data_IF_196500874497
#
_entry.id   IF_196500874497
#
_cell.length_a   1.000
_cell.length_b   1.000
_cell.length_c   1.000
_cell.angle_alpha   90.00
_cell.angle_beta   90.00
_cell.angle_gamma   90.00
#
_symmetry.space_group_name_H-M   'P 1'
#
loop_
_entity.id
_entity.type
_entity.pdbx_description
1 polymer ?
#
# COMPACT_ATOMS: atom_id res chain seq x y z
N UNK A 1 13.38 -7.01 -26.94
CA UNK A 1 12.13 -6.69 -25.61
C UNK A 1 11.71 -5.84 -25.62
N UNK A 2 10.08 -6.08 -25.76
CA UNK A 2 9.46 -4.90 -25.10
C UNK A 2 9.79 -4.11 -23.36
N UNK A 3 8.95 -3.46 -23.38
CA UNK A 3 9.11 -2.51 -21.83
C UNK A 3 8.65 -3.62 -21.24
N UNK A 4 7.15 -4.06 -21.37
CA UNK A 4 6.91 -5.01 -20.31
C UNK A 4 7.57 -6.15 -19.79
N UNK A 5 7.96 -6.84 -21.05
CA UNK A 5 9.39 -8.16 -21.19
C UNK A 5 10.40 -7.34 -19.55
N UNK A 6 11.06 -6.34 -20.36
CA UNK A 6 12.20 -5.69 -19.11
C UNK A 6 11.91 -5.69 -18.08
N UNK A 7 10.40 -5.47 -17.73
CA UNK A 7 9.74 -4.96 -16.21
C UNK A 7 9.94 -6.24 -15.65
N UNK A 8 8.94 -7.40 -16.32
CA UNK A 8 9.21 -8.76 -15.99
C UNK A 8 10.67 -9.30 -15.94
N UNK A 9 11.39 -8.53 -16.65
CA UNK A 9 12.57 -9.48 -16.10
C UNK A 9 14.01 -8.96 -15.27
N UNK A 10 13.15 -7.74 -14.86
CA UNK A 10 14.00 -6.99 -13.77
C UNK A 10 13.81 -8.11 -12.34
N UNK A 11 15.53 -8.08 -12.11
CA UNK A 11 16.04 -8.86 -10.83
C UNK A 11 15.49 -7.77 -9.38
N UNK A 12 14.36 -8.65 -8.84
CA UNK A 12 13.88 -7.63 -7.70
C UNK A 12 14.55 -8.22 -6.31
N UNK A 13 15.14 -9.23 -6.49
CA UNK A 13 15.79 -9.59 -5.27
C UNK A 13 16.62 -8.69 -4.06
N UNK A 14 16.01 -8.65 -2.78
CA UNK A 14 17.26 -7.86 -2.41
C UNK A 14 16.32 -6.25 -2.46
N UNK A 15 15.82 -5.95 -3.68
CA UNK A 15 15.32 -4.48 -3.41
C UNK A 15 14.22 -4.18 -2.37
N UNK A 16 14.31 -3.34 -1.51
CA UNK A 16 13.03 -2.21 -1.43
C UNK A 16 11.73 -2.04 -2.53
N UNK A 17 10.84 -1.88 -1.80
CA UNK A 17 9.60 -1.42 -2.17
C UNK A 17 10.31 -0.13 -3.36
N UNK A 18 10.84 1.32 -2.60
CA UNK A 18 11.24 1.95 -2.80
C UNK A 18 12.13 2.13 -4.64
N UNK A 19 13.22 0.81 -4.19
CA UNK A 19 14.25 0.74 -4.76
C UNK A 19 13.60 0.25 -6.11
N UNK A 20 13.16 -0.92 -6.34
CA UNK A 20 12.35 -1.27 -7.05
C UNK A 20 11.33 -0.26 -7.87
N UNK A 21 10.58 0.19 -7.11
CA UNK A 21 10.02 1.46 -8.42
C UNK A 21 10.60 2.30 -8.91
N UNK A 22 11.86 2.69 -8.55
CA UNK A 22 12.73 3.61 -8.67
C UNK A 22 13.12 2.94 -10.00
N UNK A 23 13.48 1.38 -10.06
CA UNK A 23 14.31 0.91 -11.14
C UNK A 23 13.11 0.48 -12.35
N UNK A 24 12.07 0.76 -11.94
CA UNK A 24 11.12 0.68 -12.78
C UNK A 24 10.46 1.67 -13.65
N UNK A 25 10.56 2.79 -12.91
CA UNK A 25 10.91 4.24 -13.10
C UNK A 25 11.45 4.69 -14.35
N UNK A 26 12.87 4.55 -13.95
CA UNK A 26 13.65 4.54 -15.01
C UNK A 26 13.55 3.50 -16.23
N UNK A 27 13.21 2.35 -16.16
CA UNK A 27 12.59 1.97 -17.60
C UNK A 27 11.64 2.25 -17.85
N UNK A 28 10.66 2.61 -17.47
CA UNK A 28 10.01 3.63 -18.65
C UNK A 28 10.45 4.82 -19.05
N UNK A 29 11.06 5.65 -17.95
CA UNK A 29 11.81 6.50 -18.75
C UNK A 29 12.85 6.78 -19.54
N UNK A 30 13.33 5.78 -20.13
CA UNK A 30 13.87 5.53 -21.22
C UNK A 30 13.25 5.29 -21.96
N UNK A 31 11.54 5.18 -22.25
CA UNK A 31 11.23 4.85 -23.36
C UNK A 31 9.57 5.82 -23.48
N UNK A 32 9.39 6.56 -22.18
CA UNK A 32 8.51 7.54 -22.42
C UNK A 32 9.16 8.58 -21.51
N UNK A 33 9.23 9.89 -22.08
CA UNK A 33 9.84 10.81 -21.16
C UNK A 33 8.10 11.22 -20.34
N UNK A 34 8.64 11.91 -19.21
CA UNK A 34 7.69 12.67 -18.40
C UNK A 34 8.29 13.36 -17.22
N UNK A 35 7.81 14.72 -17.10
CA UNK A 35 8.29 15.76 -16.20
C UNK A 35 7.94 15.47 -14.73
N UNK A 36 6.81 14.70 -14.76
CA UNK A 36 6.85 14.80 -12.91
C UNK A 36 6.01 13.23 -13.24
N UNK A 37 6.42 12.57 -11.44
CA UNK A 37 5.42 11.26 -11.22
C UNK A 37 5.38 11.11 -10.30
N UNK A 38 4.08 10.08 -10.04
CA UNK A 38 3.35 9.75 -8.76
C UNK A 38 3.35 8.20 -8.69
N UNK A 39 4.10 7.56 -8.06
CA UNK A 39 4.08 5.55 -8.18
C UNK A 39 4.07 5.33 -6.42
N UNK A 40 2.71 5.28 -6.46
CA UNK A 40 1.98 4.85 -4.84
C UNK A 40 1.76 3.67 -4.71
N UNK A 41 2.26 2.99 -3.30
CA UNK A 41 1.80 1.73 -3.16
C UNK A 41 0.37 2.59 -2.20
N UNK A 42 -0.76 1.29 -1.92
CA UNK A 42 -1.59 1.51 -1.38
C UNK A 42 -1.82 0.18 -0.38
N UNK A 43 -2.68 0.41 0.51
CA UNK A 43 -3.02 -0.87 1.41
C UNK A 43 -4.26 -1.13 0.15
N UNK A 44 -4.04 -2.73 0.20
CA UNK A 44 -4.90 -3.46 -1.21
C UNK A 44 -6.45 -3.49 -0.95
N UNK A 45 -6.84 -3.56 0.77
CA UNK A 45 -8.10 -3.67 0.93
C UNK A 45 -8.84 -2.09 0.85
N UNK A 46 -8.03 -0.92 1.44
CA UNK A 46 -9.06 0.25 1.13
C UNK A 46 -8.72 0.92 -0.01
N UNK A 47 -7.50 0.79 -0.61
CA UNK A 47 -6.86 1.40 -1.61
C UNK A 47 -6.08 2.89 -1.39
N UNK A 48 -6.19 2.95 0.24
CA UNK A 48 -5.59 4.50 0.53
C UNK A 48 -4.15 4.17 0.10
N UNK A 49 -3.40 5.35 -0.17
CA UNK A 49 -1.99 5.35 -0.62
C UNK A 49 -1.38 5.48 1.07
N UNK A 50 -0.10 4.38 0.97
CA UNK A 50 0.24 3.92 2.07
C UNK A 50 2.04 4.38 2.36
N UNK A 51 2.90 4.27 0.51
CA UNK A 51 4.34 4.85 0.53
C UNK A 51 3.68 5.11 -0.46
N UNK A 52 4.31 6.53 -0.77
CA UNK A 52 4.54 6.87 -2.31
C UNK A 52 6.00 7.58 -2.64
N UNK A 53 6.17 7.01 -3.97
CA UNK A 53 7.36 7.96 -4.40
C UNK A 53 6.86 8.38 -5.65
N UNK A 54 7.14 9.98 -5.28
CA UNK A 54 6.78 10.97 -6.39
C UNK A 54 7.72 12.15 -6.15
N UNK A 55 7.78 12.48 -7.41
CA UNK A 55 8.99 13.63 -7.97
C UNK A 55 7.51 14.55 -8.43
N UNK A 56 7.03 15.51 -7.85
CA UNK A 56 6.07 16.46 -8.36
C UNK A 56 6.94 18.19 -7.71
N UNK A 57 7.90 18.63 -9.03
CA UNK A 57 8.98 20.08 -8.96
C UNK A 57 7.67 20.77 -8.61
N UNK A 58 7.05 20.75 -9.39
CA UNK A 58 6.09 22.30 -9.46
C UNK A 58 4.72 22.28 -7.90
N UNK A 59 5.44 21.61 -6.96
CA UNK A 59 4.30 21.29 -5.72
C UNK A 59 5.43 21.31 -4.43
N UNK A 60 5.47 23.04 -3.69
CA UNK A 60 6.57 22.96 -2.56
C UNK A 60 5.88 21.62 -1.50
N UNK A 61 6.69 21.19 -0.74
CA UNK A 61 6.62 20.15 0.13
C UNK A 61 5.57 20.82 1.30
N UNK A 62 5.35 21.87 1.76
CA UNK A 62 4.50 22.33 2.40
C UNK A 62 3.44 22.21 1.68
N UNK A 63 2.80 22.50 0.42
CA UNK A 63 1.37 22.47 -0.52
C UNK A 63 0.59 20.67 -0.64
N UNK A 64 1.83 19.63 -0.30
CA UNK A 64 1.59 18.70 -0.49
C UNK A 64 0.35 17.85 -0.10
N UNK A 65 0.14 17.97 1.32
CA UNK A 65 -1.24 17.40 2.31
C UNK A 65 -2.47 18.35 1.58
N UNK A 66 -2.84 19.27 1.23
CA UNK A 66 -3.50 20.47 0.49
C UNK A 66 -3.94 19.22 -0.91
N UNK A 67 -2.83 19.18 -2.09
CA UNK A 67 -2.92 18.18 -2.79
C UNK A 67 -3.25 16.98 -2.73
N UNK A 68 -2.70 16.47 -1.80
CA UNK A 68 -3.53 14.94 -1.69
C UNK A 68 -4.74 15.28 -0.89
N UNK A 69 -5.51 16.32 -0.20
CA UNK A 69 -6.62 16.31 0.04
C UNK A 69 -7.65 16.73 -1.19
N UNK A 70 -7.26 17.77 -2.16
CA UNK A 70 -7.78 17.46 -3.25
C UNK A 70 -7.99 15.99 -4.50
N UNK A 71 -7.14 15.53 -4.39
CA UNK A 71 -7.20 14.25 -4.82
C UNK A 71 -8.08 13.26 -4.21
N UNK A 72 -8.38 13.46 -3.43
CA UNK A 72 -9.12 12.45 -2.54
C UNK A 72 -10.50 13.14 -2.72
N UNK A 73 -10.90 14.24 -2.93
CA UNK A 73 -12.20 15.03 -3.12
C UNK A 73 -12.76 15.12 -4.45
N UNK A 74 -11.84 14.59 -5.12
CA UNK A 74 -12.12 14.48 -6.69
C UNK A 74 -12.63 13.19 -7.11
N UNK A 75 -13.93 13.44 -7.29
CA UNK A 75 -15.29 12.31 -7.82
C UNK A 75 -14.71 11.92 -9.39
N UNK A 76 -13.91 12.26 -10.06
CA UNK A 76 -13.55 11.77 -11.46
C UNK A 76 -12.48 12.25 -12.02
N UNK A 77 -11.95 11.35 -13.21
CA UNK A 77 -10.88 11.98 -13.50
C UNK A 77 -10.68 13.13 -14.42
N UNK A 78 -11.34 13.38 -14.92
CA UNK A 78 -11.80 15.42 -15.51
C UNK A 78 -11.52 16.25 -13.97
N UNK A 79 -12.32 15.93 -12.92
CA UNK A 79 -11.73 17.34 -12.33
C UNK A 79 -10.42 17.00 -11.65
N UNK A 80 -9.72 15.51 -11.17
CA UNK A 80 -8.60 15.32 -10.97
C UNK A 80 -7.67 16.25 -11.91
N UNK A 81 -7.91 16.29 -13.88
CA UNK A 81 -7.42 17.06 -14.21
C UNK A 81 -7.11 18.03 -14.41
N UNK A 82 -8.23 19.06 -14.30
CA UNK A 82 -8.42 20.41 -13.56
C UNK A 82 -7.53 21.00 -12.79
N UNK A 83 -7.24 20.04 -11.54
CA UNK A 83 -6.64 20.58 -10.50
C UNK A 83 -5.20 19.92 -10.89
N UNK A 84 -4.89 19.14 -11.98
CA UNK A 84 -3.62 19.19 -12.19
C UNK A 84 -3.05 20.13 -13.31
N UNK A 85 -3.88 20.83 -14.03
CA UNK A 85 -3.75 22.25 -14.66
C UNK A 85 -3.53 23.61 -14.38
N UNK A 86 -3.94 23.44 -13.17
CA UNK A 86 -3.84 24.70 -12.28
C UNK A 86 -2.39 24.64 -11.64
N UNK A 87 -1.65 23.27 -11.38
CA UNK A 87 -0.27 23.07 -11.55
C UNK A 87 0.79 23.24 -12.45
N UNK A 88 -0.13 23.89 -13.48
CA UNK A 88 1.17 23.43 -14.99
C UNK A 88 0.86 22.02 -15.49
N UNK A 89 0.20 21.30 -14.93
CA UNK A 89 0.25 20.01 -15.62
C UNK A 89 -0.19 20.00 -16.82
N UNK A 90 -0.14 19.43 -18.69
CA UNK A 90 -0.44 19.71 -19.91
C UNK A 90 -1.36 18.30 -20.02
N UNK A 91 -0.88 17.60 -19.73
CA UNK A 91 -1.31 16.09 -20.05
C UNK A 91 -0.84 15.07 -19.13
N UNK A 92 -1.84 14.04 -18.64
CA UNK A 92 -1.38 12.77 -17.36
C UNK A 92 -1.75 11.86 -18.28
N UNK A 93 -0.98 10.48 -17.49
CA UNK A 93 -1.46 9.29 -18.05
C UNK A 93 -1.48 8.44 -16.32
N UNK A 94 -2.44 7.90 -16.47
CA UNK A 94 -3.04 7.30 -14.80
C UNK A 94 -3.02 5.76 -14.93
N UNK A 95 -2.41 5.26 -14.39
CA UNK A 95 -2.42 3.29 -14.39
C UNK A 95 -3.03 3.27 -12.98
N UNK A 96 -4.15 2.82 -12.89
CA UNK A 96 -4.29 1.89 -11.47
C UNK A 96 -3.89 0.50 -11.62
N UNK A 97 -2.95 -0.27 -10.55
CA UNK A 97 -2.07 -0.93 -10.38
C UNK A 97 -3.36 -2.35 -9.67
N UNK A 98 -3.87 -2.73 -9.53
CA UNK A 98 -4.94 -4.01 -9.10
C UNK A 98 -4.92 -5.13 -9.77
N UNK A 99 -5.81 -6.43 -8.93
CA UNK A 99 -5.90 -7.61 -9.08
C UNK A 99 -6.81 -7.67 -8.26
N UNK A 100 -7.42 -9.37 -8.63
CA UNK A 100 -8.86 -9.84 -7.78
C UNK A 100 -8.77 -9.76 -6.57
N UNK A 101 -7.35 -9.68 -6.07
CA UNK A 101 -6.52 -9.45 -4.37
C UNK A 101 -6.68 -8.50 -3.34
N UNK A 102 -6.50 -6.45 -4.70
CA UNK A 102 -7.15 -5.42 -4.11
C UNK A 102 -6.24 -5.05 -4.99
N UNK A 103 -6.09 -3.39 -4.46
CA UNK A 103 -5.98 -2.56 -5.23
C UNK A 103 -3.97 -2.35 -4.66
N UNK A 104 -3.13 -2.90 -5.63
CA UNK A 104 -1.54 -2.77 -5.09
C UNK A 104 -1.05 -1.26 -5.11
N UNK A 105 -1.48 -0.47 -5.79
CA UNK A 105 -1.09 1.01 -6.01
C UNK A 105 -1.56 1.51 -7.68
N UNK A 106 -0.95 2.72 -7.73
CA UNK A 106 -1.16 3.36 -8.96
C UNK A 106 0.19 3.83 -9.26
N UNK A 107 0.05 3.82 -10.67
CA UNK A 107 1.07 4.78 -11.25
C UNK A 107 0.45 6.54 -12.28
N UNK A 108 1.21 7.75 -11.91
CA UNK A 108 0.42 8.61 -12.58
C UNK A 108 2.14 9.46 -13.33
N UNK A 109 2.03 9.63 -14.89
CA UNK A 109 3.38 10.13 -15.14
C UNK A 109 2.49 11.55 -15.59
N UNK A 110 2.92 12.76 -15.56
CA UNK A 110 2.88 14.16 -15.92
C UNK A 110 3.90 14.52 -16.89
N UNK A 111 3.25 15.63 -17.70
CA UNK A 111 4.09 16.14 -18.29
C UNK A 111 3.40 17.95 -18.19
N UNK A 112 4.53 18.41 -18.70
CA UNK A 112 4.10 20.07 -18.53
C UNK A 112 4.25 20.96 -19.66
N UNK A 113 4.82 20.47 -20.88
CA UNK A 113 4.92 21.29 -22.14
C UNK A 113 3.79 20.49 -23.62
N UNK A 114 4.07 18.72 -23.37
CA UNK A 114 3.54 18.65 -24.74
C UNK A 114 2.91 17.47 -24.10
N UNK A 115 1.60 16.87 -24.73
CA UNK A 115 0.65 15.77 -24.49
C UNK A 115 1.47 14.00 -25.12
N UNK A 116 1.45 13.31 -24.10
CA UNK A 116 1.64 12.19 -24.32
C UNK A 116 0.99 11.56 -25.64
N UNK A 117 2.12 10.80 -26.35
CA UNK A 117 1.48 10.31 -28.17
C UNK A 117 0.49 8.95 -28.23
N UNK A 118 0.12 8.86 -28.56
CA UNK A 118 -0.84 7.58 -28.56
C UNK A 118 -0.07 6.67 -28.59
N UNK A 119 1.16 6.31 -29.42
CA UNK A 119 2.22 5.34 -29.42
C UNK A 119 2.61 5.35 -27.63
N UNK A 120 3.05 6.17 -26.98
CA UNK A 120 3.15 6.11 -26.05
C UNK A 120 2.40 5.81 -25.52
N UNK A 121 1.22 6.05 -25.25
CA UNK A 121 -0.20 5.63 -24.20
C UNK A 121 -0.55 4.08 -24.49
N UNK A 122 -0.13 3.99 -25.69
CA UNK A 122 -0.02 2.25 -26.35
C UNK A 122 0.73 1.21 -25.61
N UNK A 123 2.07 2.00 -25.73
CA UNK A 123 3.63 1.14 -24.65
C UNK A 123 2.87 1.33 -23.53
N UNK A 124 2.33 2.55 -22.76
CA UNK A 124 1.79 2.48 -21.35
C UNK A 124 0.77 1.48 -21.29
N UNK A 125 -0.03 1.28 -21.61
CA UNK A 125 -1.33 0.58 -21.22
C UNK A 125 -1.02 -0.52 -21.26
N UNK A 126 -0.41 -1.47 -21.66
CA UNK A 126 0.54 -2.75 -21.32
C UNK A 126 0.73 -3.06 -19.88
N UNK A 127 1.33 -1.81 -19.59
CA UNK A 127 2.28 -2.12 -18.01
C UNK A 127 1.28 -2.51 -17.02
N UNK A 128 0.17 -1.98 -16.38
CA UNK A 128 -0.60 -2.12 -15.65
C UNK A 128 -0.48 -4.06 -15.08
N UNK A 129 -0.80 -4.77 -15.38
CA UNK A 129 -0.47 -5.85 -14.95
C UNK A 129 1.05 -6.46 -14.18
N UNK A 130 1.97 -6.03 -14.89
CA UNK A 130 3.35 -6.30 -14.73
C UNK A 130 3.36 -6.05 -13.47
N UNK A 131 3.29 -4.40 -12.93
CA UNK A 131 3.78 -3.53 -12.17
C UNK A 131 2.80 -4.20 -11.20
N UNK A 132 1.59 -4.49 -11.11
CA UNK A 132 0.68 -4.97 -10.31
C UNK A 132 1.14 -6.28 -9.59
N UNK A 133 1.60 -7.05 -10.45
CA UNK A 133 2.51 -8.30 -9.81
C UNK A 133 3.63 -8.28 -9.37
N UNK A 134 4.23 -7.13 -9.37
CA UNK A 134 5.32 -6.72 -8.76
C UNK A 134 5.54 -6.07 -7.36
N UNK A 135 4.44 -4.86 -7.24
CA UNK A 135 4.25 -4.74 -5.87
C UNK A 135 3.62 -5.41 -5.19
N UNK A 136 2.23 -6.86 -5.54
CA UNK A 136 1.90 -7.37 -4.65
C UNK A 136 3.46 -8.63 -4.22
N UNK A 137 3.85 -8.93 -4.83
CA UNK A 137 5.35 -9.58 -4.51
C UNK A 137 6.19 -8.78 -3.78
N UNK A 138 6.43 -7.53 -3.82
CA UNK A 138 7.26 -6.44 -2.99
C UNK A 138 6.63 -6.29 -1.40
N UNK A 139 5.00 -7.03 -1.53
CA UNK A 139 4.89 -6.92 0.11
C UNK A 139 4.87 -8.33 0.59
N UNK A 140 4.33 -9.39 -0.28
CA UNK A 140 4.62 -10.61 -0.15
C UNK A 140 6.11 -10.61 0.70
N UNK A 141 6.98 -10.63 0.20
CA UNK A 141 8.81 -10.28 0.67
C UNK A 141 8.67 -9.73 1.72
N UNK A 142 7.72 -8.73 2.07
CA UNK A 142 7.90 -8.13 3.70
C UNK A 142 7.86 -9.38 4.91
N UNK A 143 6.48 -10.20 4.71
CA UNK A 143 6.73 -11.28 5.43
C UNK A 143 7.80 -12.72 5.76
N UNK A 144 8.54 -12.17 6.27
CA UNK A 144 9.67 -12.94 7.20
C UNK A 144 9.57 -13.60 8.07
N UNK A 145 10.42 -14.77 8.56
CA UNK A 145 10.66 -15.25 9.91
C UNK A 145 11.67 -14.08 10.17
N UNK A 146 11.05 -13.19 11.41
CA UNK A 146 12.14 -12.51 12.12
C UNK A 146 13.19 -12.67 12.84
N UNK A 147 14.76 -12.42 12.54
CA UNK A 147 15.70 -12.96 13.04
C UNK A 147 16.06 -12.61 14.52
N UNK A 148 14.75 -11.83 15.49
CA UNK A 148 15.03 -11.22 16.76
C UNK A 148 13.85 -10.88 17.56
N UNK A 149 13.68 -10.66 18.30
CA UNK A 149 12.38 -10.38 18.51
C UNK A 149 12.20 -9.02 18.11
N UNK A 150 10.77 -8.92 18.03
CA UNK A 150 10.03 -7.51 17.15
C UNK A 150 10.22 -6.38 18.33
N UNK A 151 10.97 -4.59 17.93
CA UNK A 151 11.14 -3.95 18.89
C UNK A 151 9.60 -3.51 18.93
N UNK A 152 8.80 -3.68 19.89
CA UNK A 152 7.32 -3.19 20.12
C UNK A 152 7.04 -1.77 19.15
N UNK A 153 6.03 -1.48 18.92
CA UNK A 153 5.81 -0.54 18.22
C UNK A 153 4.76 0.27 18.87
N UNK A 154 5.20 1.40 19.38
CA UNK A 154 4.12 2.18 20.68
C UNK A 154 2.68 2.62 19.87
N UNK A 155 1.57 2.43 20.29
CA UNK A 155 0.45 3.58 20.01
C UNK A 155 0.77 4.84 20.15
N UNK A 156 -0.07 5.47 19.55
CA UNK A 156 -0.66 6.69 19.70
C UNK A 156 -1.03 7.91 18.57
N UNK A 157 -1.58 8.97 19.01
CA UNK A 157 -2.51 9.44 18.23
C UNK A 157 -1.63 10.92 17.97
N UNK A 158 -1.86 11.56 16.37
CA UNK A 158 -2.17 12.41 16.01
C UNK A 158 -3.55 13.17 15.89
N UNK A 159 -3.21 14.37 16.00
CA UNK A 159 -4.57 15.53 15.44
C UNK A 159 -4.20 16.27 14.79
N UNK A 160 -5.55 16.56 13.65
CA UNK A 160 -5.32 17.50 12.25
C UNK A 160 -7.06 18.19 12.66
N UNK A 161 -6.61 19.38 11.65
CA UNK A 161 -7.86 19.59 11.55
C UNK A 161 -8.22 19.57 10.13
N UNK A 162 -9.22 19.89 9.48
CA UNK A 162 -9.71 19.71 7.87
C UNK A 162 -8.92 20.11 7.15
N UNK A 163 -8.08 21.22 7.29
CA UNK A 163 -7.10 21.29 6.74
C UNK A 163 -5.47 20.37 6.26
N UNK A 164 -5.94 19.60 6.91
CA UNK A 164 -4.52 18.82 7.41
C UNK A 164 -3.72 19.13 8.31
N UNK A 165 -3.58 20.58 8.95
CA UNK A 165 -2.71 21.12 9.85
C UNK A 165 -2.45 20.08 11.24
N UNK A 166 -1.57 19.78 11.48
CA UNK A 166 -0.96 18.97 12.78
C UNK A 166 -1.52 19.97 13.90
N UNK A 167 -2.17 19.39 14.77
CA UNK A 167 -2.45 20.41 16.05
C UNK A 167 -1.90 19.80 17.17
N UNK A 168 -1.80 18.31 17.27
CA UNK A 168 -1.04 17.76 18.35
C UNK A 168 -0.24 16.02 18.54
N UNK A 169 0.39 15.73 18.72
CA UNK A 169 1.27 14.64 18.57
C UNK A 169 1.66 14.39 19.83
N UNK A 170 1.21 12.50 19.90
CA UNK A 170 1.88 11.86 21.39
C UNK A 170 3.00 11.27 21.16
N UNK A 171 3.82 11.83 22.59
CA UNK A 171 5.38 10.71 22.07
C UNK A 171 5.17 9.17 21.55
N UNK A 172 4.41 8.68 21.67
CA UNK A 172 4.51 7.55 20.86
C UNK A 172 3.90 7.24 19.56
N UNK A 173 2.75 8.25 18.80
CA UNK A 173 2.79 8.73 17.64
C UNK A 173 4.01 9.21 17.22
N UNK A 174 4.75 10.23 17.76
CA UNK A 174 6.38 10.72 16.96
C UNK A 174 7.20 9.78 16.70
N UNK A 175 7.38 9.08 17.92
CA UNK A 175 8.51 7.68 17.31
C UNK A 175 7.96 6.45 16.19
N UNK A 176 6.50 6.34 16.57
CA UNK A 176 6.26 5.97 15.20
C UNK A 176 6.30 6.71 14.03
N UNK A 177 5.83 6.94 13.68
CA UNK A 177 6.25 8.64 12.28
C UNK A 177 7.41 8.71 12.46
N UNK A 178 8.69 8.67 12.92
CA UNK A 178 10.16 8.58 12.18
C UNK A 178 10.05 7.39 11.92
N UNK A 179 9.52 6.26 12.14
CA UNK A 179 9.97 5.02 11.15
C UNK A 179 9.31 5.12 10.19
N UNK A 180 8.21 5.52 9.88
CA UNK A 180 7.82 6.00 8.64
C UNK A 180 8.17 6.69 7.65
N UNK A 181 9.29 7.49 7.83
CA UNK A 181 9.34 8.80 6.92
C UNK A 181 10.96 8.44 6.48
N UNK A 182 11.36 8.45 5.52
CA UNK A 182 12.43 8.38 4.61
C UNK A 182 13.25 9.08 5.49
N UNK A 183 14.42 8.33 5.66
CA UNK A 183 15.39 9.49 6.85
C UNK A 183 16.47 10.15 5.86
N UNK A 184 16.15 10.81 4.43
CA UNK A 184 16.94 11.52 3.57
C UNK A 184 16.23 12.14 2.98
N UNK A 185 14.84 12.33 2.93
CA UNK A 185 13.71 13.33 2.49
C UNK A 185 13.55 14.35 3.10
N UNK A 186 13.39 15.82 2.62
CA UNK A 186 12.21 17.02 3.68
C UNK A 186 10.88 16.75 3.44
N UNK A 187 10.52 16.12 4.32
CA UNK A 187 8.90 16.28 4.10
C UNK A 187 8.16 16.71 4.87
N UNK A 188 6.91 16.61 4.62
CA UNK A 188 5.81 17.25 5.91
C UNK A 188 5.96 16.25 7.35
N UNK A 189 5.79 17.38 8.36
CA UNK A 189 5.71 16.78 9.76
C UNK A 189 5.23 15.69 9.97
N UNK A 190 4.33 14.86 9.33
CA UNK A 190 4.20 13.89 9.85
C UNK A 190 3.91 12.96 7.91
N UNK A 191 4.15 11.19 8.16
CA UNK A 191 4.17 10.65 6.53
C UNK A 191 2.83 10.83 6.01
N UNK A 192 3.28 10.61 4.50
CA UNK A 192 2.16 10.60 3.58
C UNK A 192 0.64 9.76 4.33
N UNK A 193 1.09 8.48 4.69
CA UNK A 193 -0.22 8.09 5.18
C UNK A 193 -0.95 8.23 5.92
N UNK A 194 -0.67 9.33 7.31
CA UNK A 194 -1.42 10.07 8.16
C UNK A 194 -2.50 11.16 7.02
N UNK A 195 -2.21 11.96 6.12
CA UNK A 195 -2.48 12.83 5.16
C UNK A 195 -3.43 11.86 4.35
N UNK A 196 -3.19 10.89 3.93
CA UNK A 196 -4.09 9.96 3.19
C UNK A 196 -5.11 9.59 3.99
N UNK A 197 -5.22 8.80 5.13
CA UNK A 197 -6.13 8.52 5.86
C UNK A 197 -7.09 9.39 6.17
N UNK A 198 -6.14 10.86 6.40
CA UNK A 198 -7.50 12.33 6.92
C UNK A 198 -8.07 12.06 5.73
N UNK A 199 -7.51 12.22 4.25
CA UNK A 199 -8.17 12.78 3.25
C UNK A 199 -9.14 11.74 2.90
N UNK A 200 -9.03 10.62 3.08
CA UNK A 200 -9.72 9.86 3.04
C UNK A 200 -11.39 9.79 3.58
N UNK A 201 -10.88 9.94 5.47
CA UNK A 201 -12.17 10.45 5.95
C UNK A 201 -12.79 11.47 5.81
N UNK A 202 -12.25 12.50 5.15
CA UNK A 202 -12.92 13.81 4.88
C UNK A 202 -13.87 13.41 2.98
N UNK A 203 -13.26 12.11 2.35
CA UNK A 203 -13.79 12.32 0.76
C UNK A 203 -15.12 10.91 1.30
N UNK A 204 -15.01 10.46 2.34
CA UNK A 204 -16.06 9.32 3.15
C UNK A 204 -16.97 10.42 3.62
N UNK A 205 -16.91 11.03 4.51
CA UNK A 205 -18.16 12.19 5.40
C UNK A 205 -19.16 12.40 3.97
N UNK A 206 -17.90 13.42 3.14
CA UNK A 206 -18.48 13.50 1.70
C UNK A 206 -19.40 13.23 0.56
N UNK A 207 -19.18 11.52 0.97
CA UNK A 207 -19.90 10.52 0.14
C UNK A 207 -18.95 10.03 -1.50
N UNK A 208 -17.95 10.48 -0.96
CA UNK A 208 -16.62 10.64 -2.10
C UNK A 208 -16.01 9.14 -2.11
N UNK A 209 -15.91 8.69 -1.30
CA UNK A 209 -15.24 7.83 -0.96
C UNK A 209 -15.66 6.74 -0.26
N UNK A 210 -15.91 5.38 -0.98
CA UNK A 210 -16.70 4.62 -0.29
C UNK A 210 -15.86 3.78 0.55
N UNK A 211 -14.91 3.67 1.12
CA UNK A 211 -14.01 3.04 1.64
C UNK A 211 -13.58 3.24 3.42
N UNK A 212 -13.70 2.98 4.20
CA UNK A 212 -12.74 3.35 5.56
C UNK A 212 -11.73 3.86 5.31
N UNK A 213 -11.57 5.01 6.33
CA UNK A 213 -10.43 5.57 6.55
C UNK A 213 -9.30 4.95 7.54
N UNK A 214 -8.26 3.80 6.58
CA UNK A 214 -7.69 3.49 7.36
C UNK A 214 -6.69 2.79 6.51
N UNK A 215 -5.31 2.41 7.01
CA UNK A 215 -4.48 1.68 6.21
C UNK A 215 -3.66 1.19 6.71
N UNK A 216 -2.79 0.01 5.65
CA UNK A 216 -1.63 -0.40 6.83
C UNK A 216 -0.42 -0.29 5.92
N UNK A 217 0.91 0.33 6.80
CA UNK A 217 2.04 0.55 6.38
C UNK A 217 3.40 -0.20 7.04
N UNK A 218 3.83 -0.53 5.61
CA UNK A 218 5.12 -1.63 6.31
C UNK A 218 5.84 -0.59 7.24
N UNK A 219 6.90 -0.95 8.27
CA UNK A 219 7.85 -0.43 8.76
C UNK A 219 9.23 -1.17 8.45
N UNK A 220 9.58 -1.93 8.06
CA UNK A 220 10.51 -2.52 7.59
C UNK A 220 10.71 -3.77 8.62
N UNK A 221 11.91 -4.80 7.96
CA UNK A 221 11.37 -5.79 8.51
C UNK A 221 10.10 -6.56 8.29
N UNK A 222 9.61 -7.51 9.16
CA UNK A 222 8.14 -7.96 8.91
C UNK A 222 7.15 -7.35 9.55
N UNK A 223 6.97 -6.11 10.28
CA UNK A 223 6.70 -4.73 11.31
C UNK A 223 5.96 -3.90 10.05
N UNK A 224 4.34 -4.67 10.46
CA UNK A 224 3.11 -3.83 9.58
C UNK A 224 2.41 -2.98 11.04
N UNK A 225 2.40 -1.47 11.27
CA UNK A 225 1.29 -0.54 11.48
C UNK A 225 -0.10 -0.35 10.67
N UNK A 226 -0.85 -0.05 11.58
CA UNK A 226 -2.27 -0.25 11.16
C UNK A 226 -2.37 1.70 11.32
N UNK A 227 -3.14 2.67 10.52
CA UNK A 227 -3.29 4.09 10.76
C UNK A 227 -4.59 4.07 10.52
N UNK A 228 -5.43 4.66 11.31
CA UNK A 228 -6.40 4.81 11.14
C UNK A 228 -7.63 6.34 11.53
N UNK A 229 -8.22 7.32 10.51
CA UNK A 229 -8.61 8.62 10.84
C UNK A 229 -9.68 8.22 11.18
N UNK A 230 -10.19 8.79 12.12
CA UNK A 230 -11.34 9.62 12.79
C UNK A 230 -12.08 10.48 13.36
N UNK A 231 -13.66 11.43 13.10
CA UNK A 231 -13.63 12.25 13.60
C UNK A 231 -13.65 12.29 15.29
N UNK A 232 -13.17 13.47 15.82
CA UNK A 232 -13.21 13.95 16.92
C UNK A 232 -14.08 15.31 17.29
N UNK A 233 -14.93 15.52 17.43
CA UNK A 233 -15.49 16.93 17.72
C UNK A 233 -15.43 17.52 16.28
N UNK A 234 -14.51 18.51 16.68
CA UNK A 234 -13.80 19.86 15.56
C UNK A 234 -12.58 19.12 15.12
N UNK A 235 -12.05 18.15 15.22
CA UNK A 235 -10.60 17.21 14.80
C UNK A 235 -10.44 15.88 14.04
N UNK A 236 -9.82 15.70 14.05
CA UNK A 236 -9.44 14.34 13.42
C UNK A 236 -8.11 13.76 14.25
N UNK A 237 -8.30 12.61 14.84
CA UNK A 237 -7.82 11.47 15.34
C UNK A 237 -7.29 10.90 14.62
N UNK A 238 -6.10 10.57 13.83
CA UNK A 238 -5.04 10.01 13.52
C UNK A 238 -4.67 8.78 14.82
N UNK A 239 -4.95 7.29 14.96
CA UNK A 239 -4.54 6.89 15.56
C UNK A 239 -3.29 5.44 15.07
N UNK A 240 -2.25 5.42 15.53
CA UNK A 240 -1.01 4.61 14.81
C UNK A 240 -0.90 4.01 15.70
N UNK A 241 -1.30 2.67 15.15
CA UNK A 241 -0.20 1.16 16.53
C UNK A 241 0.05 -0.14 15.64
N UNK A 242 0.51 -1.30 16.13
CA UNK A 242 0.81 -2.72 15.21
C UNK A 242 0.06 -2.89 14.83
N UNK A 243 -0.12 -3.38 13.44
CA UNK A 243 -1.29 -3.77 12.78
C UNK A 243 -1.99 -5.15 13.76
N UNK A 244 -2.96 -5.79 14.17
CA UNK A 244 -3.82 -6.60 14.55
C UNK A 244 -3.04 -8.06 13.57
N UNK A 245 -3.36 -8.85 13.99
CA UNK A 245 -3.26 -10.50 14.29
C UNK A 245 -4.08 -10.69 12.83
N UNK A 246 -5.77 -10.49 12.58
CA UNK A 246 -6.43 -10.57 11.39
C UNK A 246 -6.32 -9.83 10.64
N UNK A 247 -5.90 -8.59 10.69
CA UNK A 247 -5.28 -7.04 9.20
C UNK A 247 -3.78 -7.67 8.73
N UNK A 248 -3.21 -8.52 9.89
CA UNK A 248 -1.70 -9.30 8.41
C UNK A 248 -2.08 -10.74 8.11
N UNK A 249 -3.16 -10.71 8.76
CA UNK A 249 -3.46 -12.23 8.06
C UNK A 249 -4.38 -11.85 7.21
N UNK A 250 -4.73 -10.96 6.86
CA UNK A 250 -5.58 -10.47 5.57
C UNK A 250 -4.69 -10.14 4.75
N UNK A 251 -3.57 -8.93 4.95
CA UNK A 251 -2.76 -8.46 4.10
C UNK A 251 -1.74 -9.84 3.61
N UNK A 252 -1.18 -10.89 4.27
CA UNK A 252 -0.36 -12.08 3.95
C UNK A 252 -1.13 -12.86 3.09
N UNK A 253 -2.74 -12.99 3.24
CA UNK A 253 -3.72 -13.76 2.34
C UNK A 253 -3.53 -13.25 0.99
N UNK A 254 -3.98 -11.92 0.53
CA UNK A 254 -3.93 -10.95 -0.46
C UNK A 254 -2.62 -11.53 -1.12
N UNK A 255 -1.49 -10.99 -0.39
CA UNK A 255 0.21 -10.62 -0.77
C UNK A 255 0.34 -12.00 -1.65
N UNK A 256 0.10 -13.24 -0.79
CA UNK A 256 0.07 -14.99 -1.49
C UNK A 256 -0.57 -15.40 -2.14
N UNK A 257 -1.83 -14.07 -2.83
CA UNK A 257 -3.13 -14.83 -3.35
C UNK A 257 -3.65 -16.20 -3.10
N UNK A 258 -4.11 -16.15 -1.60
CA UNK A 258 -4.81 -17.10 -1.25
C UNK A 258 -6.37 -17.28 -1.91
N UNK A 259 -6.44 -18.34 -1.94
CA UNK A 259 -8.26 -18.29 -2.01
C UNK A 259 -8.71 -17.84 -1.24
N UNK A 260 -10.20 -17.37 -0.81
CA UNK A 260 -10.95 -17.77 0.35
C UNK A 260 -11.11 -18.64 1.16
N UNK A 261 -10.95 -19.76 0.82
CA UNK A 261 -11.02 -20.77 1.81
C UNK A 261 -9.38 -20.85 2.17
N UNK A 262 -8.53 -21.12 1.41
CA UNK A 262 -7.01 -21.12 2.56
C UNK A 262 -7.43 -19.82 2.97
N UNK A 263 -7.44 -18.62 2.66
CA UNK A 263 -7.83 -17.52 4.27
C UNK A 263 -8.74 -18.32 5.42
N UNK A 264 -9.43 -18.84 4.95
CA UNK A 264 -10.07 -19.10 6.15
C UNK A 264 -9.65 -20.37 6.94
N UNK A 265 -8.78 -21.12 6.19
CA UNK A 265 -7.78 -22.16 7.26
C UNK A 265 -6.94 -21.62 7.71
N UNK A 266 -6.18 -20.69 6.84
CA UNK A 266 -4.92 -20.26 7.43
C UNK A 266 -5.56 -19.07 8.88
N UNK A 267 -6.84 -18.16 8.87
CA UNK A 267 -6.92 -17.81 10.08
C UNK A 267 -7.26 -18.62 11.03
N UNK A 268 -7.90 -19.96 10.48
CA UNK A 268 -8.51 -20.90 11.73
C UNK A 268 -7.00 -21.26 12.68
N UNK A 269 -5.91 -21.59 11.54
CA UNK A 269 -5.01 -21.98 12.18
C UNK A 269 -3.98 -21.16 12.90
N UNK A 270 -4.03 -19.73 12.46
CA UNK A 270 -3.46 -18.97 13.34
C UNK A 270 -4.23 -18.76 14.72
N UNK A 271 -5.53 -19.05 15.15
CA UNK A 271 -5.78 -19.28 16.00
C UNK A 271 -5.91 -20.86 17.20
N UNK A 272 -4.48 -21.05 16.45
CA UNK A 272 -4.19 -22.33 17.27
C UNK A 272 -4.63 -23.76 16.97
N UNK A 273 -5.82 -23.74 16.28
CA UNK A 273 -6.75 -25.09 16.02
C UNK A 273 -5.97 -25.73 14.81
N UNK A 274 -5.62 -27.26 14.92
CA UNK A 274 -5.41 -27.83 14.86
C UNK A 274 -6.22 -28.50 13.25
N UNK A 275 -5.42 -29.54 12.36
CA UNK A 275 -6.31 -30.02 11.28
C UNK A 275 -7.43 -30.57 11.07
N UNK A 276 -7.92 -31.73 11.87
CA UNK A 276 -9.21 -31.93 12.61
C UNK A 276 -10.39 -30.78 13.27
N UNK A 277 -9.71 -29.92 14.01
CA UNK A 277 -10.81 -28.86 14.61
C UNK A 277 -11.29 -28.22 13.37
N UNK A 278 -10.01 -27.99 12.33
CA UNK A 278 -10.39 -26.60 11.27
C UNK A 278 -10.93 -27.40 10.18
N UNK A 279 -11.07 -29.11 10.01
CA UNK A 279 -11.50 -30.22 8.79
C UNK A 279 -13.31 -29.67 9.86
N UNK A 280 -13.68 -29.95 11.20
CA UNK A 280 -14.69 -29.85 11.70
C UNK A 280 -15.44 -28.49 11.88
N UNK A 281 -14.76 -27.28 11.90
CA UNK A 281 -15.33 -25.89 12.00
C UNK A 281 -15.72 -25.53 10.34
N UNK A 282 -15.26 -25.76 9.36
CA UNK A 282 -14.93 -26.07 7.84
C UNK A 282 -16.14 -26.64 6.87
N UNK A 283 -16.48 -27.59 8.07
CA UNK A 283 -17.70 -28.86 7.41
C UNK A 283 -16.79 -29.68 6.50
N UNK A 284 -15.84 -30.04 6.53
CA UNK A 284 -14.99 -30.49 5.25
C UNK A 284 -13.91 -31.56 5.82
N UNK A 285 -13.61 -33.05 4.87
CA UNK A 285 -12.99 -33.64 4.86
C UNK A 285 -11.75 -33.27 5.49
N UNK A 286 -11.11 -34.22 6.93
CA UNK A 286 -9.16 -33.82 6.89
C UNK A 286 -8.94 -34.01 5.34
N UNK A 287 -9.11 -34.72 5.19
CA UNK A 287 -7.81 -34.80 3.64
C UNK A 287 -8.13 -33.60 2.99
N UNK A 288 -9.15 -32.83 2.62
CA UNK A 288 -9.10 -31.30 1.72
C UNK A 288 -8.62 -30.47 3.12
N UNK A 289 -8.71 -30.27 4.20
CA UNK A 289 -7.65 -29.78 5.37
C UNK A 289 -6.61 -29.75 4.93
N UNK A 290 -6.08 -30.24 4.87
CA UNK A 290 -4.67 -31.08 4.60
C UNK A 290 -4.14 -30.67 3.21
N UNK A 291 -4.88 -31.06 2.14
CA UNK A 291 -5.07 -30.32 0.65
C UNK A 291 -4.49 -28.73 0.91
N UNK A 292 -5.67 -27.91 1.48
CA UNK A 292 -5.36 -26.01 1.75
C UNK A 292 -4.06 -26.20 2.60
N UNK A 293 -3.85 -26.76 3.62
CA UNK A 293 -2.61 -26.68 4.01
C UNK A 293 -1.02 -26.94 3.05
N UNK A 294 -1.25 -28.02 2.48
CA UNK A 294 -0.15 -28.19 1.59
C UNK A 294 -0.55 -27.04 0.36
N UNK A 295 -1.28 -26.77 0.11
CA UNK A 295 -1.45 -25.46 -0.76
C UNK A 295 -0.76 -23.85 -0.48
N UNK A 296 -1.13 -23.74 0.96
CA UNK A 296 -0.78 -22.77 1.41
C UNK A 296 0.90 -22.60 2.02
N UNK A 297 1.54 -24.01 2.58
CA UNK A 297 2.73 -23.83 1.93
C UNK A 297 3.41 -23.40 0.97
N UNK A 298 3.18 -24.12 -0.05
CA UNK A 298 3.34 -23.81 -1.91
C UNK A 298 3.67 -22.61 -1.99
N UNK A 299 2.46 -22.01 -1.30
CA UNK A 299 1.99 -20.38 -2.11
C UNK A 299 2.70 -19.36 -1.32
N UNK A 300 3.39 -19.85 -0.10
CA UNK A 300 3.73 -18.80 0.83
C UNK A 300 5.61 -19.28 1.52
N UNK A 301 5.69 -20.13 0.31
CA UNK A 301 7.49 -20.35 0.19
C UNK A 301 7.65 -21.24 1.62
N UNK A 302 6.97 -21.86 2.51
CA UNK A 302 7.12 -22.44 3.92
C UNK A 302 6.78 -23.80 3.95
N UNK A 303 7.72 -24.09 3.91
CA UNK A 303 8.62 -25.71 4.85
C UNK A 303 7.88 -26.34 5.81
N UNK A 304 7.17 -25.38 6.62
CA UNK A 304 5.97 -25.81 7.71
C UNK A 304 4.92 -25.14 8.31
N UNK A 305 4.29 -25.45 8.85
CA UNK A 305 3.03 -24.68 9.67
C UNK A 305 3.23 -23.96 10.12
N UNK A 306 4.43 -24.36 11.45
CA UNK A 306 5.35 -23.66 12.20
C UNK A 306 5.82 -21.79 11.25
N UNK A 307 6.53 -22.58 10.55
CA UNK A 307 6.84 -21.05 9.51
C UNK A 307 6.21 -20.27 9.05
N UNK A 308 5.12 -21.00 8.27
CA UNK A 308 3.99 -20.48 7.90
C UNK A 308 2.62 -19.33 8.84
N UNK A 309 2.87 -19.50 9.70
CA UNK A 309 2.32 -18.75 11.40
C UNK A 309 3.35 -17.80 11.87
N UNK A 310 4.74 -18.43 11.84
CA UNK A 310 5.50 -16.80 12.47
C UNK A 310 5.62 -15.74 11.17
N UNK A 311 5.80 -16.29 9.83
CA UNK A 311 5.66 -15.46 8.71
C UNK A 311 4.17 -14.51 8.63
N UNK A 312 2.94 -15.28 8.73
CA UNK A 312 1.83 -14.47 9.11
C UNK A 312 1.57 -13.61 10.38
N UNK A 313 2.14 -13.93 11.31
CA UNK A 313 2.13 -13.39 12.54
C UNK A 313 3.19 -11.79 13.08
N UNK A 314 4.60 -12.56 12.38
CA UNK A 314 5.30 -11.37 12.27
C UNK A 314 6.63 -11.47 13.78
N UNK A 315 6.47 -12.73 14.36
CA UNK A 315 7.09 -13.08 15.00
C UNK A 315 5.89 -13.03 16.75
#
# INVERSE_FOLDING_TARGET
MDLAERLSALDVDGLTDRALRTAQLGLIAARVGFDAHVFAMTDPATGIVTSPHATVPMVAPGDLPAVIRRRYSTASVTQWRTVLAELGVTDTVSMTLQDRWGRWGFLELWRCSAGFTDRERDRLAGLPPVLTASLRMAVARTFTVPDAPPTRLESGVILLDDDLQVRSVTSGAGRALMRMLPPTEPGPPVPAAAYNVVAALLAHEDGIWPGEPWARVHLGASRWASVRAERLEDRIAVSIGPSTTTERADLFARAHQLSPRQSEVLHLALHGMDTRAIADELVIAHSTTEDHLKALLAKTDSTSRHQLLARALGG
#
